data_IF_010930097666
#
_entry.id   IF_010930097666
#
_cell.length_a   1.000
_cell.length_b   1.000
_cell.length_c   1.000
_cell.angle_alpha   90.00
_cell.angle_beta   90.00
_cell.angle_gamma   90.00
#
_symmetry.space_group_name_H-M   'P 1'
#
loop_
_entity.id
_entity.type
_entity.pdbx_description
1 polymer ?
#
# COMPACT_ATOMS: atom_id res chain seq x y z
N UNK A 1 6.01 -0.79 -0.26
CA UNK A 1 5.29 -1.55 0.40
C UNK A 1 4.95 -3.11 -0.70
N UNK A 2 4.99 -3.72 -0.79
CA UNK A 2 4.21 -5.12 -1.81
C UNK A 2 2.98 -5.18 -2.10
N UNK A 3 2.10 -4.73 -1.12
CA UNK A 3 0.79 -4.43 -1.72
C UNK A 3 0.95 -3.22 -2.65
N UNK A 4 1.09 -1.87 -2.60
CA UNK A 4 1.23 -1.38 -4.11
C UNK A 4 2.44 -1.66 -5.29
N UNK A 5 2.91 -2.38 -5.22
CA UNK A 5 3.84 -3.07 -6.75
C UNK A 5 2.69 -3.85 -7.32
N UNK A 6 2.38 -4.82 -6.48
CA UNK A 6 1.41 -5.73 -6.87
C UNK A 6 0.07 -5.27 -7.46
N UNK A 7 -0.07 -4.03 -6.83
CA UNK A 7 -1.40 -3.86 -7.78
C UNK A 7 -0.90 -2.58 -8.69
N UNK A 8 -0.14 -2.12 -8.68
CA UNK A 8 0.33 -1.03 -10.30
C UNK A 8 1.27 -2.10 -11.41
N UNK A 9 1.76 -3.25 -10.88
CA UNK A 9 2.19 -4.34 -12.44
C UNK A 9 1.40 -4.58 -12.68
N UNK A 10 1.04 -3.78 -14.04
CA UNK A 10 -0.37 -4.68 -15.23
C UNK A 10 -0.05 -6.04 -15.68
N UNK A 11 -0.88 -6.60 -15.44
CA UNK A 11 -0.87 -8.72 -16.51
C UNK A 11 0.25 -9.26 -15.48
N UNK A 12 0.27 -9.13 -14.05
CA UNK A 12 0.58 -10.33 -13.65
C UNK A 12 0.07 -11.16 -13.28
N UNK A 13 -0.25 -12.32 -12.96
CA UNK A 13 -1.09 -13.18 -12.21
C UNK A 13 -0.68 -13.80 -11.15
N UNK A 14 -1.49 -12.95 -9.75
CA UNK A 14 -0.93 -12.83 -8.78
C UNK A 14 -1.75 -13.86 -8.11
N UNK A 15 -1.34 -15.01 -7.47
CA UNK A 15 -2.09 -15.56 -6.47
C UNK A 15 -3.30 -14.56 -5.08
N UNK A 16 -4.32 -15.50 -4.98
CA UNK A 16 -4.96 -14.81 -3.71
C UNK A 16 -4.36 -15.17 -2.73
N UNK A 17 -3.24 -16.01 -2.22
CA UNK A 17 -2.53 -16.07 -1.37
C UNK A 17 -1.68 -15.07 -1.30
N UNK A 18 -0.75 -14.76 -2.45
CA UNK A 18 0.28 -13.35 -2.88
C UNK A 18 -0.55 -12.33 -2.02
N UNK A 19 -1.40 -11.83 -2.64
CA UNK A 19 -2.26 -10.83 -2.61
C UNK A 19 -2.48 -10.25 -0.92
N UNK A 20 -3.35 -11.45 -0.45
CA UNK A 20 -3.87 -11.43 0.41
C UNK A 20 -2.50 -11.53 1.84
N UNK A 21 -1.45 -12.10 1.27
CA UNK A 21 -0.02 -11.76 2.37
C UNK A 21 0.56 -10.32 2.38
N UNK A 22 0.34 -9.68 0.96
CA UNK A 22 0.70 -8.39 0.87
C UNK A 22 -0.15 -7.07 2.12
N UNK A 23 -1.78 -7.47 1.83
CA UNK A 23 -2.52 -7.02 2.51
C UNK A 23 -2.24 -6.99 3.74
N UNK A 24 -2.20 -8.16 4.00
CA UNK A 24 -2.01 -8.35 5.32
C UNK A 24 -0.77 -7.70 6.50
N UNK A 25 0.03 -7.77 5.90
CA UNK A 25 1.55 -6.74 6.32
C UNK A 25 1.12 -5.67 5.80
N UNK A 26 0.67 -4.51 5.44
CA UNK A 26 0.14 -3.50 5.21
C UNK A 26 -0.28 -2.89 6.17
N UNK A 27 -1.70 -3.89 6.58
CA UNK A 27 -2.38 -3.55 7.70
C UNK A 27 -1.67 -3.41 9.38
N UNK A 28 -0.82 -4.35 9.12
CA UNK A 28 0.10 -4.97 10.16
C UNK A 28 1.05 -3.15 10.53
N UNK A 29 1.83 -2.92 9.47
CA UNK A 29 2.37 -1.43 9.02
C UNK A 29 1.91 -0.43 9.45
N UNK A 30 0.85 -0.34 8.88
CA UNK A 30 -0.29 0.90 9.45
C UNK A 30 -0.45 0.72 11.15
N UNK A 31 -1.07 -0.70 12.40
CA UNK A 31 -1.10 -0.24 12.97
C UNK A 31 0.05 -0.48 13.67
N UNK A 32 1.45 -0.76 13.54
CA UNK A 32 2.65 -0.02 14.64
C UNK A 32 3.14 1.21 13.97
N UNK A 33 2.54 1.82 12.97
CA UNK A 33 2.67 3.33 12.60
C UNK A 33 1.68 4.29 13.64
N UNK A 34 0.42 3.29 13.65
CA UNK A 34 -0.49 4.70 14.67
C UNK A 34 -0.41 4.11 16.31
N UNK A 35 0.53 2.69 16.58
CA UNK A 35 1.06 3.01 17.70
C UNK A 35 3.02 3.58 18.30
N UNK A 36 2.84 4.10 17.06
CA UNK A 36 4.29 4.91 17.12
C UNK A 36 3.77 6.45 18.25
N UNK A 37 4.84 6.84 18.71
CA UNK A 37 5.53 8.06 19.26
C UNK A 37 5.77 8.91 18.26
N UNK A 38 6.68 8.06 17.41
CA UNK A 38 7.44 9.30 16.64
C UNK A 38 6.66 9.43 15.54
N UNK A 39 5.57 10.58 16.06
CA UNK A 39 4.82 11.55 14.52
C UNK A 39 5.04 11.96 13.69
N UNK A 40 6.70 12.39 13.65
CA UNK A 40 7.40 12.84 12.01
C UNK A 40 7.66 11.41 11.45
N UNK A 41 7.74 10.35 11.92
CA UNK A 41 7.90 9.01 11.04
C UNK A 41 6.57 8.78 10.50
N UNK A 42 5.76 8.81 11.78
CA UNK A 42 4.05 8.55 11.40
C UNK A 42 3.76 9.34 10.28
N UNK A 43 3.83 10.77 10.47
CA UNK A 43 3.38 11.85 9.47
C UNK A 43 3.86 11.35 7.92
N UNK A 44 4.87 10.82 7.83
CA UNK A 44 5.59 10.71 6.27
C UNK A 44 5.55 9.76 6.05
N UNK A 45 5.43 8.48 6.61
CA UNK A 45 5.29 7.34 6.51
C UNK A 45 3.00 7.17 5.84
N UNK A 46 2.61 7.87 6.34
CA UNK A 46 0.83 8.41 5.95
C UNK A 46 0.79 8.81 4.74
N UNK A 47 1.76 10.23 4.79
CA UNK A 47 1.86 10.84 3.68
C UNK A 47 2.38 9.93 2.06
N UNK A 48 2.94 9.36 2.46
CA UNK A 48 3.84 8.27 1.19
C UNK A 48 2.32 7.26 0.94
N UNK A 49 2.13 6.27 2.14
CA UNK A 49 0.65 6.06 1.53
C UNK A 49 0.01 6.40 0.75
N UNK A 50 -0.53 7.71 0.95
CA UNK A 50 -1.69 8.72 0.50
C UNK A 50 -1.07 8.95 -0.91
N UNK A 51 0.07 8.99 -1.48
CA UNK A 51 0.61 9.27 -2.51
C UNK A 51 0.77 7.87 -3.46
N UNK A 52 0.71 6.60 -3.08
CA UNK A 52 0.67 5.41 -3.85
C UNK A 52 -0.68 5.51 -4.14
N UNK A 53 -1.33 5.17 -3.13
CA UNK A 53 -3.20 5.30 -3.15
C UNK A 53 -3.64 6.24 -4.25
N UNK A 54 -2.89 7.63 -4.39
CA UNK A 54 -3.63 8.37 -5.30
C UNK A 54 -2.88 8.09 -6.87
N UNK A 55 -2.00 6.95 -6.88
CA UNK A 55 -1.00 6.70 -8.23
C UNK A 55 -1.87 5.38 -8.48
N UNK A 56 -2.06 4.93 -7.75
CA UNK A 56 -3.18 3.03 -7.82
C UNK A 56 -4.39 3.79 -8.61
N UNK A 57 -5.25 5.04 -8.47
CA UNK A 57 -6.66 5.23 -8.80
C UNK A 57 -6.01 5.99 -10.30
N UNK A 58 -4.92 6.06 -10.60
CA UNK A 58 -4.33 6.74 -11.96
C UNK A 58 -4.41 5.62 -13.28
N UNK A 59 -4.42 4.42 -13.04
CA UNK A 59 -4.88 3.41 -13.66
C UNK A 59 -6.20 3.00 -14.62
N UNK A 60 -7.08 4.01 -13.49
CA UNK A 60 -8.93 3.51 -13.98
C UNK A 60 -9.48 4.53 -14.89
N UNK A 61 -8.12 5.10 -15.88
CA UNK A 61 -8.42 6.09 -17.19
C UNK A 61 -8.74 4.60 -18.28
N UNK A 62 -9.61 4.10 -18.41
CA UNK A 62 -9.71 2.95 -19.44
C UNK A 62 -10.97 3.81 -20.17
N UNK A 63 -10.75 4.45 -21.36
CA UNK A 63 -11.57 4.39 -22.39
C UNK A 63 -12.81 3.62 -22.67
#
# INVERSE_FOLDING_TARGET
>A
MRLFVLLNEPSQEISVNEMENAYLDFVEQIKLINASKDYSYAFRTLNFVRIELSNTNRGKKCT
#
